data_IF_290527667675
#
_entry.id   IF_290527667675
#
_cell.length_a   1.000
_cell.length_b   1.000
_cell.length_c   1.000
_cell.angle_alpha   90.00
_cell.angle_beta   90.00
_cell.angle_gamma   90.00
#
_symmetry.space_group_name_H-M   'P 1'
#
loop_
_entity.id
_entity.type
_entity.pdbx_description
1 polymer ?
#
# COMPACT_ATOMS: atom_id res chain seq x y z
N UNK A 1 -11.93 -3.72 -8.64
CA UNK A 1 -10.61 -4.55 -8.49
C UNK A 1 -9.48 -5.00 -9.54
N UNK A 2 -8.48 -4.16 -10.01
CA UNK A 2 -7.72 -4.10 -10.79
C UNK A 2 -6.59 -4.63 -10.10
N UNK A 3 -5.96 -6.08 -11.35
CA UNK A 3 -4.42 -6.65 -11.06
C UNK A 3 -3.87 -6.19 -12.42
N UNK A 4 -2.85 -5.39 -12.51
CA UNK A 4 -1.96 -5.35 -13.54
C UNK A 4 -0.94 -6.34 -13.59
N UNK A 5 -0.29 -7.31 -14.40
CA UNK A 5 0.57 -8.06 -14.43
C UNK A 5 2.18 -7.81 -14.41
N UNK A 6 2.49 -6.23 -14.49
CA UNK A 6 3.58 -5.91 -14.16
C UNK A 6 4.45 -5.64 -12.58
N UNK A 7 3.31 -6.21 -11.98
CA UNK A 7 3.34 -5.82 -10.42
C UNK A 7 3.74 -7.08 -9.57
N UNK A 8 4.46 -7.36 -8.81
CA UNK A 8 4.28 -8.13 -7.92
C UNK A 8 3.63 -7.90 -6.50
N UNK A 9 3.31 -9.26 -5.91
CA UNK A 9 2.27 -9.11 -4.82
C UNK A 9 1.98 -9.49 -4.02
N UNK A 10 1.64 -8.74 -2.59
CA UNK A 10 1.93 -9.67 -1.10
C UNK A 10 0.52 -10.30 -1.04
N UNK A 11 0.86 -11.72 0.05
CA UNK A 11 -0.57 -11.94 0.59
C UNK A 11 -1.20 -10.92 1.31
N UNK A 12 -0.89 -9.78 2.34
CA UNK A 12 -1.23 -8.45 2.75
C UNK A 12 -1.61 -7.49 1.60
N UNK A 13 -2.20 -7.56 0.77
CA UNK A 13 -2.46 -6.96 -0.50
C UNK A 13 -2.12 -5.46 -0.84
N UNK A 14 -0.38 -5.66 -0.44
CA UNK A 14 0.08 -4.80 -1.14
C UNK A 14 0.94 -5.15 -2.65
N UNK A 15 1.48 -4.53 -3.57
CA UNK A 15 2.07 -4.46 -4.10
C UNK A 15 3.76 -3.87 -4.42
N UNK A 16 3.90 -4.56 -5.32
CA UNK A 16 5.57 -3.95 -5.48
C UNK A 16 5.77 -3.85 -7.43
N UNK A 17 6.70 -2.65 -7.97
CA UNK A 17 6.84 -2.48 -9.24
C UNK A 17 8.16 -2.29 -8.97
N UNK A 18 8.68 -3.01 -9.71
CA UNK A 18 10.46 -2.58 -9.84
C UNK A 18 10.89 -1.88 -11.25
N UNK A 19 11.77 -0.81 -10.79
CA UNK A 19 12.47 0.09 -12.27
C UNK A 19 13.73 -0.52 -12.34
N UNK A 20 14.64 -0.73 -12.86
CA UNK A 20 16.05 -0.75 -12.30
C UNK A 20 16.47 -0.82 -10.97
N UNK A 21 17.05 0.01 -10.35
CA UNK A 21 17.18 0.38 -8.83
C UNK A 21 16.30 0.21 -7.92
N UNK A 22 15.18 1.17 -8.56
CA UNK A 22 14.24 1.55 -8.09
C UNK A 22 13.34 0.87 -7.58
N UNK A 23 12.05 0.90 -6.78
CA UNK A 23 11.12 0.05 -6.23
C UNK A 23 10.14 1.24 -5.70
N UNK A 24 8.83 0.82 -5.84
CA UNK A 24 7.68 1.55 -5.58
C UNK A 24 6.60 0.50 -5.12
N UNK A 25 5.78 0.65 -3.77
CA UNK A 25 5.15 -0.25 -3.49
C UNK A 25 4.03 0.74 -2.95
N UNK A 26 2.61 -0.36 -2.71
CA UNK A 26 1.71 0.37 -2.46
C UNK A 26 0.32 -0.65 -2.07
N UNK A 27 -0.64 0.04 -1.26
CA UNK A 27 -1.51 -1.04 -1.58
C UNK A 27 -2.35 -1.47 -3.10
N UNK A 28 -3.08 -2.68 -2.96
CA UNK A 28 -4.15 -2.81 -4.18
C UNK A 28 -5.30 -2.07 -4.13
N UNK A 29 -6.17 -2.26 -5.31
CA UNK A 29 -7.19 -1.96 -5.83
C UNK A 29 -7.97 -2.74 -4.68
N UNK A 30 -8.12 -3.69 -4.58
CA UNK A 30 -8.74 -4.64 -3.31
C UNK A 30 -8.60 -4.10 -2.20
N UNK A 31 -7.24 -3.31 -1.69
CA UNK A 31 -7.24 -3.33 -0.32
C UNK A 31 -7.75 -1.79 0.22
N UNK A 32 -7.60 -0.76 -1.03
CA UNK A 32 -8.43 0.45 -0.66
C UNK A 32 -9.98 0.29 -0.95
N UNK A 33 -10.57 -0.29 -1.44
CA UNK A 33 -11.51 -0.81 -1.80
C UNK A 33 -12.28 -1.18 -0.35
N UNK A 34 -11.71 -1.84 0.40
CA UNK A 34 -11.84 -2.46 1.68
C UNK A 34 -11.37 -1.44 2.95
N UNK A 35 -10.64 -0.95 2.69
CA UNK A 35 -10.38 0.57 3.54
C UNK A 35 -11.61 1.04 3.60
N UNK A 36 -12.21 1.71 2.29
CA UNK A 36 -13.03 2.70 1.56
C UNK A 36 -12.30 4.18 1.81
N UNK A 37 -12.66 5.43 1.96
CA UNK A 37 -12.21 6.49 1.75
C UNK A 37 -11.15 6.69 2.78
N UNK A 38 -9.76 6.94 2.20
CA UNK A 38 -7.76 7.10 2.60
C UNK A 38 -8.41 8.50 3.05
N UNK A 39 -8.22 8.22 4.21
CA UNK A 39 -8.41 10.30 5.03
C UNK A 39 -6.84 10.59 5.38
N UNK A 40 -6.10 9.42 5.52
CA UNK A 40 -4.67 9.96 6.10
C UNK A 40 -3.63 8.76 5.90
N UNK A 41 -2.34 9.54 5.71
CA UNK A 41 -1.15 8.37 5.23
C UNK A 41 -0.03 9.40 5.69
N UNK A 42 1.21 8.30 6.45
CA UNK A 42 1.90 8.86 7.28
C UNK A 42 2.78 7.79 6.78
N UNK A 43 3.90 8.42 5.66
CA UNK A 43 5.17 7.97 5.16
C UNK A 43 6.15 7.71 5.92
N UNK A 44 7.15 6.60 5.53
CA UNK A 44 8.48 7.00 6.44
C UNK A 44 9.21 8.50 5.89
N UNK A 45 10.17 8.82 6.32
CA UNK A 45 11.12 9.74 6.10
C UNK A 45 11.86 9.18 5.19
N UNK A 46 12.43 10.54 4.53
CA UNK A 46 13.61 9.76 3.42
C UNK A 46 14.90 9.53 3.92
N UNK A 47 15.02 8.75 3.72
CA UNK A 47 16.85 7.99 4.40
C UNK A 47 16.45 6.92 5.23
N UNK A 48 15.26 6.56 5.67
CA UNK A 48 14.70 5.55 6.48
C UNK A 48 14.78 4.39 5.95
N UNK A 49 15.96 3.53 6.53
CA UNK A 49 16.14 1.79 5.96
C UNK A 49 14.79 1.07 6.74
N UNK A 50 14.45 0.37 5.39
CA UNK A 50 13.30 -0.31 5.41
C UNK A 50 13.65 -1.94 5.65
N UNK A 51 12.87 -3.01 5.87
CA UNK A 51 13.35 -4.33 5.89
C UNK A 51 11.39 -5.24 5.36
N UNK A 52 12.13 -5.86 4.37
CA UNK A 52 11.23 -6.69 4.23
C UNK A 52 9.99 -8.13 5.16
N UNK A 53 8.64 -7.30 5.77
CA UNK A 53 7.83 -7.59 6.51
C UNK A 53 7.66 -7.03 7.64
N UNK A 54 8.61 -5.42 7.68
CA UNK A 54 8.23 -4.69 8.58
C UNK A 54 7.50 -3.05 8.47
N UNK A 55 6.31 -2.89 9.29
CA UNK A 55 5.43 -1.99 8.75
C UNK A 55 6.26 -0.42 8.80
N UNK A 56 6.14 -0.18 7.15
CA UNK A 56 7.07 1.48 6.32
C UNK A 56 5.82 2.58 6.34
N UNK A 57 4.94 2.07 6.28
CA UNK A 57 3.48 3.48 6.18
C UNK A 57 2.10 3.03 6.81
N UNK A 58 1.90 4.01 7.36
CA UNK A 58 0.20 4.28 8.19
C UNK A 58 -1.08 4.44 7.17
N UNK A 59 -1.80 4.11 7.38
CA UNK A 59 -3.01 4.49 6.60
C UNK A 59 -4.37 4.21 7.24
N UNK A 60 -5.03 5.31 7.12
CA UNK A 60 -6.33 5.36 8.14
C UNK A 60 -6.95 5.84 7.14
N UNK A 61 -8.47 5.06 7.16
CA UNK A 61 -9.65 5.02 6.51
C UNK A 61 -10.69 5.85 7.14
N UNK A 62 -11.80 5.89 6.86
CA UNK A 62 -13.06 6.58 7.21
C UNK A 62 -14.01 5.60 6.63
N UNK A 63 -14.26 4.33 7.81
CA UNK A 63 -15.34 3.36 6.96
C UNK A 63 -16.53 4.05 7.45
N UNK A 64 -17.08 5.06 6.59
CA UNK A 64 -18.70 4.93 6.74
C UNK A 64 -19.59 3.92 7.09
N UNK A 65 -19.67 4.10 8.18
CA UNK A 65 -20.93 2.96 9.29
C UNK A 65 -22.28 3.30 8.05
N UNK A 66 -22.47 2.83 7.37
CA UNK A 66 -23.35 2.89 6.61
C UNK A 66 -24.72 2.40 7.68
N UNK A 67 -25.32 3.29 8.69
CA UNK A 67 -26.22 2.82 9.00
C UNK A 67 -27.62 2.18 8.45
#
# INVERSE_FOLDING_TARGET
MRIPEELLYTKDHEWVKVEGQKVWIGITDFAQEHLGDIVFVELPEVDTEVEAGNSVAVIESVKAVSS
#
